data_IF_465256055758
#
_entry.id   IF_465256055758
#
_cell.length_a   1.000
_cell.length_b   1.000
_cell.length_c   1.000
_cell.angle_alpha   90.00
_cell.angle_beta   90.00
_cell.angle_gamma   90.00
#
_symmetry.space_group_name_H-M   'P 1'
#
loop_
_entity.id
_entity.type
_entity.pdbx_description
1 polymer ?
#
# COMPACT_ATOMS: atom_id res chain seq x y z
N UNK A 1 20.66 -2.32 -9.83
CA UNK A 1 19.79 -2.80 -10.95
C UNK A 1 18.03 -2.83 -10.20
N UNK A 2 16.67 -2.13 -10.81
CA UNK A 2 15.74 -1.93 -10.44
C UNK A 2 15.71 -3.85 -9.97
N UNK A 3 15.45 -4.10 -8.44
CA UNK A 3 15.24 -4.74 -8.05
C UNK A 3 13.42 -5.36 -8.04
N UNK A 4 13.18 -6.69 -8.71
CA UNK A 4 11.33 -7.01 -8.26
C UNK A 4 11.15 -7.05 -6.73
N UNK A 5 9.88 -6.25 -6.72
CA UNK A 5 9.19 -6.56 -4.58
C UNK A 5 8.53 -7.57 -5.23
N UNK A 6 7.06 -7.46 -5.98
CA UNK A 6 6.09 -8.67 -5.80
C UNK A 6 5.62 -8.79 -7.39
N UNK A 7 5.42 -10.36 -7.07
CA UNK A 7 4.72 -10.74 -8.31
C UNK A 7 2.90 -11.21 -8.11
N UNK A 8 2.45 -11.03 -8.96
CA UNK A 8 0.87 -11.15 -9.42
C UNK A 8 0.78 -12.34 -9.85
N UNK A 9 0.33 -13.65 -9.66
CA UNK A 9 -0.52 -14.36 -10.88
C UNK A 9 -1.47 -14.64 -10.84
N UNK A 10 -2.32 -14.59 -11.82
CA UNK A 10 -3.56 -14.68 -11.54
C UNK A 10 -4.36 -15.09 -12.92
N UNK A 11 -4.98 -16.08 -13.37
CA UNK A 11 -5.57 -16.65 -14.47
C UNK A 11 -4.30 -16.53 -15.27
N UNK A 12 -4.29 -16.00 -16.59
CA UNK A 12 -3.31 -15.51 -17.70
C UNK A 12 -2.72 -14.87 -17.40
N UNK A 13 -2.76 -13.97 -16.55
CA UNK A 13 -2.17 -12.59 -16.13
C UNK A 13 -0.88 -12.92 -14.97
N UNK A 14 -0.13 -12.41 -15.77
CA UNK A 14 1.52 -12.80 -14.64
C UNK A 14 1.90 -10.61 -14.48
N UNK A 15 1.96 -10.55 -13.36
CA UNK A 15 2.52 -8.88 -13.15
C UNK A 15 3.60 -9.03 -12.02
N UNK A 16 4.93 -8.07 -13.01
CA UNK A 16 5.92 -8.37 -12.21
C UNK A 16 6.25 -6.22 -11.86
N UNK A 17 6.41 -6.54 -10.36
CA UNK A 17 6.23 -5.16 -9.48
C UNK A 17 7.67 -4.74 -9.20
N UNK A 18 8.17 -3.82 -9.85
CA UNK A 18 9.79 -2.95 -9.43
C UNK A 18 9.51 -2.00 -7.98
N UNK A 19 10.65 -2.30 -7.35
CA UNK A 19 10.45 -2.40 -6.01
C UNK A 19 10.79 -0.09 -6.00
N UNK A 20 10.47 0.27 -6.67
CA UNK A 20 10.77 1.59 -7.50
C UNK A 20 9.63 1.62 -8.51
N UNK A 21 9.71 2.97 -8.08
CA UNK A 21 8.66 3.66 -9.77
C UNK A 21 9.58 5.09 -9.67
N UNK A 22 10.21 4.86 -10.99
CA UNK A 22 10.85 5.84 -11.35
C UNK A 22 10.39 7.05 -12.39
N UNK A 23 10.48 8.07 -13.08
CA UNK A 23 10.24 8.68 -14.27
C UNK A 23 10.91 8.29 -15.07
N UNK A 24 10.02 8.31 -16.28
CA UNK A 24 10.18 7.50 -17.67
C UNK A 24 10.78 6.44 -18.10
N UNK A 25 10.40 5.10 -17.30
CA UNK A 25 11.08 3.87 -16.82
C UNK A 25 9.84 2.99 -16.75
N UNK A 26 9.13 2.04 -17.28
CA UNK A 26 8.75 0.70 -16.64
C UNK A 26 8.86 0.63 -15.40
N UNK A 27 7.21 0.36 -14.56
CA UNK A 27 7.28 -0.02 -13.05
C UNK A 27 6.52 -0.85 -13.02
N UNK A 28 6.10 -1.40 -13.92
CA UNK A 28 5.42 -2.95 -13.78
C UNK A 28 5.84 -3.64 -15.27
N UNK A 29 6.43 -4.94 -15.10
CA UNK A 29 6.26 -5.98 -16.56
C UNK A 29 5.23 -7.08 -16.43
N UNK A 30 4.35 -7.16 -17.18
CA UNK A 30 3.22 -7.67 -17.43
C UNK A 30 3.60 -8.92 -18.72
N UNK A 31 2.71 -10.13 -18.33
CA UNK A 31 2.94 -11.52 -19.15
C UNK A 31 1.10 -11.03 -19.32
N UNK A 32 -0.08 -11.04 -20.57
CA UNK A 32 -1.05 -11.45 -20.09
C UNK A 32 -0.90 -12.37 -21.75
N UNK A 33 -1.93 -13.69 -21.28
CA UNK A 33 -2.04 -14.59 -22.44
C UNK A 33 -0.75 -15.03 -23.37
N UNK A 34 0.37 -14.89 -22.62
CA UNK A 34 1.70 -15.32 -23.33
C UNK A 34 2.25 -13.83 -23.81
N UNK A 35 1.60 -12.57 -23.94
CA UNK A 35 2.32 -11.34 -24.81
C UNK A 35 2.45 -10.86 -23.74
N UNK A 36 3.92 -10.21 -23.91
CA UNK A 36 5.06 -9.19 -23.39
C UNK A 36 4.48 -7.97 -23.01
N UNK A 37 4.51 -7.23 -22.12
CA UNK A 37 4.51 -5.75 -22.07
C UNK A 37 4.85 -5.55 -20.72
N UNK A 38 5.22 -3.72 -21.05
CA UNK A 38 5.97 -2.93 -19.93
C UNK A 38 4.57 -2.01 -19.55
N UNK A 39 4.66 -1.64 -18.18
CA UNK A 39 3.79 -0.52 -17.78
C UNK A 39 4.72 0.72 -16.96
N UNK A 40 4.77 1.87 -17.73
CA UNK A 40 4.91 3.26 -16.62
C UNK A 40 4.26 3.82 -16.29
N UNK A 41 4.42 4.04 -15.35
CA UNK A 41 3.27 5.29 -13.96
C UNK A 41 3.03 6.44 -14.38
N UNK A 42 4.50 6.51 -15.43
CA UNK A 42 4.17 8.12 -15.79
C UNK A 42 4.41 9.17 -14.98
N UNK A 43 5.57 8.67 -13.75
CA UNK A 43 5.66 9.86 -12.52
C UNK A 43 6.97 10.76 -12.70
N UNK A 44 6.34 11.70 -12.28
CA UNK A 44 7.24 13.46 -12.09
C UNK A 44 8.48 13.11 -10.88
N UNK A 45 8.72 12.00 -9.92
CA UNK A 45 9.17 12.22 -8.92
C UNK A 45 9.82 10.53 -8.91
N UNK A 46 10.59 10.84 -8.33
CA UNK A 46 10.52 8.83 -7.49
C UNK A 46 9.92 8.60 -6.35
N UNK A 47 9.09 7.36 -6.20
CA UNK A 47 8.51 7.26 -5.30
C UNK A 47 8.78 5.32 -4.64
N UNK A 48 8.99 5.20 -3.73
CA UNK A 48 9.13 3.46 -3.41
C UNK A 48 7.77 2.89 -3.59
N UNK A 49 8.14 1.69 -4.00
CA UNK A 49 6.65 0.69 -4.21
C UNK A 49 6.30 0.17 -2.68
N UNK A 50 5.29 0.40 -2.64
CA UNK A 50 4.57 -0.52 -1.26
C UNK A 50 4.13 -2.11 -1.50
N UNK A 51 3.15 -1.84 -1.98
CA UNK A 51 2.12 -3.01 -2.41
C UNK A 51 1.40 -2.77 -3.70
N UNK A 52 0.67 -3.65 -4.29
CA UNK A 52 -0.61 -3.68 -5.37
C UNK A 52 -1.14 -5.05 -5.24
N UNK A 53 -2.23 -5.12 -6.22
CA UNK A 53 -3.09 -6.21 -6.36
C UNK A 53 -3.91 -6.08 -7.84
N UNK A 54 -4.18 -7.01 -8.17
CA UNK A 54 -5.31 -7.06 -9.25
C UNK A 54 -6.29 -6.99 -8.78
N UNK A 55 -7.29 -6.84 -8.68
CA UNK A 55 -9.09 -6.99 -8.93
C UNK A 55 -9.68 -6.73 -10.47
N UNK A 56 -9.96 -8.21 -10.84
CA UNK A 56 -11.13 -7.60 -12.58
C UNK A 56 -9.90 -7.60 -13.13
N UNK A 57 -9.96 -6.48 -14.19
CA UNK A 57 -9.30 -6.24 -15.08
C UNK A 57 -8.49 -4.84 -14.38
N UNK A 58 -8.34 -4.60 -12.99
CA UNK A 58 -7.99 -3.32 -12.49
C UNK A 58 -6.66 -3.61 -11.32
N UNK A 59 -5.19 -3.01 -12.33
CA UNK A 59 -4.07 -2.96 -11.45
C UNK A 59 -4.12 -2.27 -10.28
N UNK A 60 -4.21 -2.11 -9.14
CA UNK A 60 -3.82 -1.07 -8.18
C UNK A 60 -2.93 -1.12 -7.74
N UNK A 61 -1.25 0.23 -7.89
CA UNK A 61 -0.33 0.11 -7.08
C UNK A 61 -0.59 1.32 -6.63
N UNK A 62 0.00 0.76 -4.99
CA UNK A 62 0.64 1.82 -3.72
C UNK A 62 1.73 2.46 -3.80
N UNK A 63 2.15 3.57 -3.26
CA UNK A 63 3.71 3.83 -3.57
C UNK A 63 3.56 5.10 -2.64
N UNK A 64 4.66 5.46 -2.06
CA UNK A 64 4.67 7.00 -0.89
C UNK A 64 6.13 7.89 -1.52
N UNK A 65 5.66 8.68 -1.27
CA UNK A 65 7.12 10.01 -2.18
C UNK A 65 7.30 10.30 -0.52
N UNK A 66 8.52 9.71 -0.29
CA UNK A 66 9.69 10.27 1.24
C UNK A 66 9.99 11.63 0.70
N UNK A 67 9.90 12.81 1.42
CA UNK A 67 10.69 13.58 1.95
C UNK A 67 12.46 13.76 1.05
N UNK A 68 12.44 14.47 0.39
CA UNK A 68 13.76 14.77 -0.03
C UNK A 68 14.31 16.28 0.75
N UNK A 69 15.79 15.84 0.61
CA UNK A 69 16.11 17.60 1.19
C UNK A 69 15.19 18.60 0.27
N UNK A 70 15.44 18.53 -1.01
CA UNK A 70 14.42 19.48 -1.73
C UNK A 70 13.26 19.25 -1.97
N UNK A 71 12.56 18.38 -1.77
CA UNK A 71 11.49 18.44 -1.60
C UNK A 71 10.76 17.64 -0.17
N UNK A 72 10.23 18.58 0.82
CA UNK A 72 9.19 18.36 1.99
C UNK A 72 7.81 17.79 2.17
N UNK A 73 7.36 17.40 0.73
CA UNK A 73 6.47 16.99 0.79
C UNK A 73 6.00 15.19 0.57
N UNK A 74 5.16 14.66 1.83
CA UNK A 74 5.04 13.37 1.73
C UNK A 74 4.09 13.16 1.38
N UNK A 75 3.53 12.25 0.66
CA UNK A 75 2.56 11.60 0.49
C UNK A 75 2.48 10.20 -0.40
N UNK A 76 1.07 9.68 -0.45
CA UNK A 76 0.92 8.51 -0.72
C UNK A 76 0.46 8.49 -2.44
N UNK A 77 0.65 8.03 -3.20
CA UNK A 77 0.17 7.51 -4.49
C UNK A 77 -0.16 6.49 -4.93
N UNK A 78 -2.12 6.35 -4.94
CA UNK A 78 -2.74 5.25 -5.26
C UNK A 78 -2.60 5.43 -7.10
N UNK A 79 -2.34 4.22 -7.67
CA UNK A 79 -2.49 4.38 -9.21
C UNK A 79 -3.81 2.73 -9.72
N UNK A 80 -4.34 3.47 -10.44
CA UNK A 80 -5.42 2.12 -11.18
C UNK A 80 -4.91 2.53 -12.47
N UNK A 81 -4.32 1.32 -13.04
CA UNK A 81 -4.58 0.93 -14.61
C UNK A 81 -5.68 -0.03 -14.70
N UNK A 82 -6.32 0.59 -15.84
CA UNK A 82 -7.20 -0.71 -16.27
C UNK A 82 -6.45 -1.47 -17.90
N UNK A 83 -6.55 -2.99 -17.32
CA UNK A 83 -5.69 -3.48 -18.45
C UNK A 83 -6.23 -3.06 -20.04
N UNK A 84 -7.05 -3.48 -20.00
CA UNK A 84 -8.08 -3.68 -21.71
C UNK A 84 -7.81 -2.29 -22.42
N UNK A 85 -8.42 -1.26 -21.82
CA UNK A 85 -8.17 0.30 -22.50
C UNK A 85 -6.91 1.03 -22.04
N UNK A 86 -6.03 0.53 -21.48
CA UNK A 86 -4.55 1.09 -20.67
C UNK A 86 -4.55 1.98 -20.37
N UNK A 87 -6.12 2.44 -19.39
CA UNK A 87 -5.93 3.80 -18.70
C UNK A 87 -5.38 3.99 -17.42
N UNK A 88 -4.33 5.12 -17.29
CA UNK A 88 -3.60 5.08 -15.83
C UNK A 88 -4.22 6.19 -15.12
N UNK A 89 -5.36 5.94 -13.94
CA UNK A 89 -5.80 7.29 -12.78
C UNK A 89 -4.63 6.98 -12.12
N UNK A 90 -4.91 8.20 -11.41
CA UNK A 90 -4.44 7.99 -10.05
C UNK A 90 -4.75 8.93 -8.95
N UNK A 91 -4.24 8.74 -7.52
CA UNK A 91 -4.60 9.54 -6.67
C UNK A 91 -4.01 10.02 -5.25
N UNK A 92 -3.52 11.20 -5.40
CA UNK A 92 -2.17 11.59 -4.11
C UNK A 92 -3.23 11.88 -3.30
N UNK A 93 -2.88 11.24 -1.74
CA UNK A 93 -3.24 11.47 -0.48
C UNK A 93 -1.67 11.96 0.36
N UNK A 94 -1.38 13.34 0.76
CA UNK A 94 -0.84 13.85 1.51
C UNK A 94 -0.94 13.51 2.75
N UNK A 95 0.18 13.42 3.51
CA UNK A 95 0.56 12.67 4.83
C UNK A 95 -0.49 13.72 6.11
N UNK A 96 -0.52 14.74 5.45
CA UNK A 96 -1.28 15.64 6.09
C UNK A 96 -3.11 15.24 6.34
N UNK A 97 -3.77 15.39 5.06
CA UNK A 97 -4.71 15.01 4.81
C UNK A 97 -5.32 14.01 5.89
N UNK A 98 -4.27 12.61 5.90
CA UNK A 98 -4.64 11.16 6.22
C UNK A 98 -4.66 11.27 8.11
N UNK A 99 -3.53 12.28 8.27
CA UNK A 99 -3.08 12.92 9.87
C UNK A 99 -2.00 12.46 10.39
N UNK A 100 -1.02 12.26 9.55
CA UNK A 100 0.05 11.38 9.66
C UNK A 100 1.38 11.99 10.10
N UNK A 101 2.46 11.92 10.87
CA UNK A 101 3.95 11.99 11.26
C UNK A 101 4.89 11.38 10.53
N UNK A 102 6.03 12.03 10.32
CA UNK A 102 6.79 11.67 8.61
C UNK A 102 7.40 10.27 8.91
N UNK A 103 7.37 9.70 10.09
CA UNK A 103 8.74 9.02 10.59
C UNK A 103 8.08 7.38 9.91
N UNK A 104 6.96 6.76 9.57
CA UNK A 104 6.93 5.31 9.28
C UNK A 104 5.16 5.24 8.61
N UNK A 105 5.70 4.11 7.46
CA UNK A 105 4.86 3.34 6.81
C UNK A 105 4.91 2.39 6.31
N UNK A 106 3.33 1.46 6.70
CA UNK A 106 3.92 0.09 6.23
C UNK A 106 2.04 -0.46 5.92
N UNK A 107 1.68 -0.95 5.38
CA UNK A 107 0.49 -1.54 4.95
C UNK A 107 0.02 -2.68 4.87
N UNK A 108 -0.64 -3.16 5.12
CA UNK A 108 -1.45 -4.90 5.15
C UNK A 108 -2.52 -4.68 4.21
N UNK A 109 -2.88 -5.90 3.54
CA UNK A 109 -4.16 -6.40 3.07
C UNK A 109 -5.14 -6.90 3.61
N UNK A 110 -6.23 -6.47 3.81
CA UNK A 110 -7.49 -7.20 4.83
C UNK A 110 -8.36 -7.93 3.47
N UNK A 111 -8.98 -9.12 3.91
CA UNK A 111 -9.92 -10.00 3.02
C UNK A 111 -11.04 -9.48 2.17
N UNK A 112 -10.91 -9.61 0.97
CA UNK A 112 -11.53 -9.23 -0.19
C UNK A 112 -11.94 -7.83 -0.15
N UNK A 113 -13.04 -6.80 0.56
CA UNK A 113 -12.76 -5.59 0.58
C UNK A 113 -11.50 -4.90 1.07
N UNK A 114 -10.46 -4.56 -0.22
CA UNK A 114 -9.44 -3.86 -0.26
C UNK A 114 -8.86 -2.64 1.61
N UNK A 115 -8.91 -2.98 2.61
CA UNK A 115 -8.91 -2.18 3.61
C UNK A 115 -7.65 -2.13 4.05
N UNK A 116 -7.08 -0.88 4.13
CA UNK A 116 -5.40 -0.27 4.53
C UNK A 116 -5.27 0.09 5.80
N UNK A 117 -4.31 -0.76 6.86
CA UNK A 117 -3.98 0.05 7.95
C UNK A 117 -2.96 0.48 7.57
N UNK A 118 -2.81 1.93 8.24
CA UNK A 118 -1.30 2.59 8.07
C UNK A 118 -1.31 2.94 9.88
N UNK A 119 0.51 2.81 9.70
CA UNK A 119 0.94 2.93 11.21
C UNK A 119 1.59 4.64 11.07
N UNK A 120 0.78 5.49 12.10
CA UNK A 120 1.57 6.36 12.56
C UNK A 120 2.65 6.38 14.08
N UNK A 121 3.50 7.13 13.83
CA UNK A 121 4.31 7.41 15.56
C UNK A 121 4.21 8.81 15.78
N UNK A 122 3.59 9.26 16.83
CA UNK A 122 3.37 10.35 17.00
C UNK A 122 3.76 10.64 18.72
N UNK A 123 5.53 11.44 18.45
CA UNK A 123 6.23 11.34 19.94
C UNK A 123 6.61 10.14 20.84
N UNK A 124 6.80 9.25 20.22
CA UNK A 124 7.25 7.76 20.97
C UNK A 124 6.41 7.10 21.37
N UNK A 125 5.06 7.25 22.04
CA UNK A 125 4.51 7.09 23.10
C UNK A 125 2.43 6.59 22.49
N UNK A 126 2.11 7.03 20.84
CA UNK A 126 1.01 6.43 20.43
C UNK A 126 1.45 6.20 18.75
N UNK A 127 1.11 5.18 18.52
CA UNK A 127 0.63 4.98 17.27
C UNK A 127 -0.64 4.96 16.51
N UNK A 128 -0.81 5.21 15.37
CA UNK A 128 -2.37 5.47 14.95
C UNK A 128 -2.61 4.92 13.64
N UNK A 129 -3.61 3.98 13.50
CA UNK A 129 -3.83 3.20 12.88
C UNK A 129 -5.22 3.77 11.68
N UNK A 130 -4.70 4.07 10.20
CA UNK A 130 -5.92 4.33 10.11
C UNK A 130 -6.32 3.16 8.47
N UNK A 131 -7.38 3.42 8.03
CA UNK A 131 -8.39 2.15 7.23
C UNK A 131 -8.83 3.12 5.97
N UNK A 132 -7.70 2.87 4.71
CA UNK A 132 -8.49 2.93 3.77
C UNK A 132 -8.83 2.37 2.94
N UNK A 133 -9.76 2.23 1.93
CA UNK A 133 -10.48 1.55 0.67
C UNK A 133 -9.43 1.74 -0.30
N UNK A 134 -10.15 1.11 -1.49
CA UNK A 134 -9.52 1.12 -2.53
C UNK A 134 -9.11 2.17 -3.42
N UNK A 135 -10.10 3.00 -3.11
CA UNK A 135 -10.57 4.82 -3.62
C UNK A 135 -9.08 5.54 -2.76
N UNK A 136 -8.85 5.48 -1.47
CA UNK A 136 -7.99 5.97 -0.74
C UNK A 136 -8.47 6.99 -0.12
N UNK A 137 -10.12 7.05 -0.02
CA UNK A 137 -10.75 7.52 1.33
C UNK A 137 -11.00 6.87 2.42
N UNK A 138 -10.27 7.38 3.82
CA UNK A 138 -10.64 7.59 4.39
C UNK A 138 -11.61 6.73 5.46
N UNK A 139 -12.01 5.24 5.67
CA UNK A 139 -12.95 4.79 6.63
C UNK A 139 -13.11 5.09 8.23
N UNK A 140 -11.86 4.55 8.36
CA UNK A 140 -11.58 4.20 10.45
C UNK A 140 -10.58 4.58 10.84
N UNK A 141 -10.37 5.44 11.68
CA UNK A 141 -8.89 6.01 13.08
C UNK A 141 -8.93 5.32 13.99
N UNK A 142 -8.06 4.75 14.34
CA UNK A 142 -7.76 3.82 15.64
C UNK A 142 -6.29 4.17 15.97
N UNK A 143 -6.27 4.69 17.92
CA UNK A 143 -5.17 4.99 18.32
C UNK A 143 -4.69 3.73 19.37
N UNK A 144 -3.40 3.38 19.22
CA UNK A 144 -2.73 2.53 20.10
C UNK A 144 -1.27 3.35 20.86
N UNK A 145 -1.66 3.35 22.87
CA UNK A 145 -0.12 3.56 23.07
C UNK A 145 0.56 2.67 23.70
N UNK A 146 2.11 2.95 23.20
CA UNK A 146 3.09 2.20 23.25
C UNK A 146 3.48 1.52 24.57
N UNK A 147 3.44 2.40 25.71
CA UNK A 147 3.10 2.14 26.73
C UNK A 147 2.26 0.77 27.19
N UNK A 148 1.73 0.22 26.80
CA UNK A 148 1.04 -1.00 27.16
C UNK A 148 1.93 -2.65 26.38
N UNK A 149 3.09 -2.16 25.62
CA UNK A 149 4.02 -2.98 25.49
C UNK A 149 4.18 -3.90 24.70
N UNK A 150 4.60 -5.12 24.52
CA UNK A 150 4.94 -6.05 23.30
C UNK A 150 3.92 -7.34 23.44
N UNK A 151 2.51 -6.46 24.27
CA UNK A 151 1.53 -8.00 24.35
C UNK A 151 0.42 -7.35 23.02
N UNK A 152 0.82 -6.43 22.47
CA UNK A 152 -0.53 -6.26 20.98
C UNK A 152 0.50 -6.78 19.76
N UNK A 153 0.79 -8.05 20.04
CA UNK A 153 1.09 -8.56 18.20
C UNK A 153 0.00 -8.79 17.41
N UNK A 154 -1.01 -7.64 17.38
CA UNK A 154 -2.07 -7.29 17.18
C UNK A 154 -3.09 -6.26 16.05
N UNK A 155 -2.81 -7.10 14.90
CA UNK A 155 -3.65 -6.24 13.97
C UNK A 155 -4.97 -5.71 14.29
N UNK A 156 -6.04 -4.75 13.97
CA UNK A 156 -7.13 -4.83 14.55
C UNK A 156 -8.35 -4.67 13.12
N UNK A 157 -9.29 -5.72 12.68
CA UNK A 157 -10.81 -5.28 12.28
C UNK A 157 -11.30 -6.68 11.66
N UNK A 158 -12.62 -6.58 11.67
CA UNK A 158 -13.82 -6.67 10.73
C UNK A 158 -15.36 -6.08 11.65
N UNK A 159 -15.45 -6.39 12.81
CA UNK A 159 -14.98 -7.34 13.78
C UNK A 159 -13.50 -7.67 14.08
N UNK A 160 -12.85 -7.24 15.07
CA UNK A 160 -11.52 -8.01 15.91
C UNK A 160 -10.30 -7.92 15.38
N UNK A 161 -9.26 -8.59 15.24
CA UNK A 161 -7.87 -8.39 15.37
C UNK A 161 -7.23 -9.76 15.32
N UNK A 162 -6.39 -9.67 13.82
CA UNK A 162 -5.26 -10.70 13.79
C UNK A 162 -4.11 -10.45 14.01
N UNK A 163 -3.09 -11.79 15.16
CA UNK A 163 -2.14 -11.88 15.67
C UNK A 163 -1.01 -12.44 15.17
N UNK A 164 0.57 -12.21 15.22
CA UNK A 164 1.03 -13.54 14.68
C UNK A 164 2.49 -13.31 15.60
N UNK A 165 2.91 -14.70 16.06
CA UNK A 165 3.71 -15.24 16.80
C UNK A 165 5.11 -16.28 16.32
N UNK A 166 6.32 -16.83 17.01
CA UNK A 166 6.96 -17.73 16.81
C UNK A 166 6.48 -19.27 16.58
N UNK A 167 4.98 -19.48 16.95
CA UNK A 167 4.78 -20.43 16.88
C UNK A 167 3.10 -20.32 16.02
N UNK A 168 2.71 -19.40 15.53
CA UNK A 168 1.56 -19.20 14.40
C UNK A 168 0.99 -17.94 13.74
N UNK A 169 0.22 -17.91 13.08
CA UNK A 169 -0.76 -16.86 13.04
C UNK A 169 -2.22 -16.73 13.02
N UNK A 170 -3.18 -16.06 13.50
CA UNK A 170 -4.72 -16.15 14.06
C UNK A 170 -5.53 -15.11 13.84
N UNK A 171 -7.11 -14.86 13.47
CA UNK A 171 -7.44 -14.13 13.12
C UNK A 171 -8.68 -14.04 13.86
N UNK A 172 -10.05 -12.82 14.05
CA UNK A 172 -10.50 -12.61 15.01
C UNK A 172 -11.43 -11.42 14.82
N UNK A 173 -12.70 -11.18 15.23
CA UNK A 173 -14.25 -10.07 15.59
C UNK A 173 -14.57 -9.56 16.85
N UNK A 174 -14.92 -8.39 16.51
CA UNK A 174 -15.49 -7.13 17.28
C UNK A 174 -15.97 -5.72 16.15
N UNK A 175 -16.76 -5.39 15.84
CA UNK A 175 -17.18 -3.84 15.12
C UNK A 175 -16.71 -2.87 14.30
#
# INVERSE_FOLDING_TARGET
>A
MPNPKKIIAQNDIILLFWSYIKCSLPNITMINKGKYSDISLNSNKFKYYIDSYLQDNIITVISKHPATYNDKSEYLKIYKINIDSKVITNKTLSYDELGFSKIRFDSFKTSNSMTRTIIKSNNEKELNYVLIDSEGIKIKNAKYDIKNGNLQRFIFKNQKLLSANSGGIYLYEIE
#
